data_IF_153148689154
#
_entry.id   IF_153148689154
#
_cell.length_a   1.000
_cell.length_b   1.000
_cell.length_c   1.000
_cell.angle_alpha   90.00
_cell.angle_beta   90.00
_cell.angle_gamma   90.00
#
_symmetry.space_group_name_H-M   'P 1'
#
loop_
_entity.id
_entity.type
_entity.pdbx_description
1 polymer ?
#
# COMPACT_ATOMS: atom_id res chain seq x y z
N UNK A 1 4.55 -40.22 -1.47
CA UNK A 1 4.37 -38.61 -0.22
C UNK A 1 5.31 -37.41 -0.92
N UNK A 2 4.34 -36.65 -1.71
CA UNK A 2 5.17 -35.72 -2.75
C UNK A 2 4.44 -34.48 -2.98
N UNK A 3 4.05 -33.80 -1.49
CA UNK A 3 3.10 -32.76 -1.00
C UNK A 3 3.96 -31.42 -0.58
N UNK A 4 5.15 -31.73 0.26
CA UNK A 4 5.48 -30.59 0.86
C UNK A 4 7.08 -30.06 0.58
N UNK A 5 6.93 -30.54 -1.26
CA UNK A 5 8.52 -30.13 -1.92
C UNK A 5 7.87 -28.04 -2.64
N UNK A 6 6.47 -28.15 -3.06
CA UNK A 6 6.45 -27.20 -3.69
C UNK A 6 5.58 -26.13 -3.02
N UNK A 7 5.04 -26.35 -1.74
CA UNK A 7 4.32 -25.55 -0.73
C UNK A 7 5.39 -23.81 0.05
N UNK A 8 6.80 -24.36 -0.26
CA UNK A 8 7.25 -23.80 0.40
C UNK A 8 8.93 -23.07 -0.61
N UNK A 9 8.49 -22.80 -1.52
CA UNK A 9 9.04 -21.96 -2.81
C UNK A 9 8.32 -20.81 -3.52
N UNK A 10 7.27 -20.55 -2.82
CA UNK A 10 6.99 -19.29 -3.69
C UNK A 10 6.63 -18.45 -2.84
N UNK A 11 6.67 -17.74 -1.63
CA UNK A 11 5.94 -17.46 -1.22
C UNK A 11 6.94 -16.78 -0.21
N UNK A 12 8.43 -16.43 0.11
CA UNK A 12 8.72 -15.78 1.80
C UNK A 12 10.33 -15.40 1.07
N UNK A 13 10.53 -14.47 -0.06
CA UNK A 13 12.19 -13.90 -0.30
C UNK A 13 12.25 -12.67 -0.36
N UNK A 14 11.39 -12.05 0.57
CA UNK A 14 11.41 -10.62 1.50
C UNK A 14 10.38 -10.76 2.89
N UNK A 15 10.22 -11.79 3.01
CA UNK A 15 9.28 -12.45 4.78
C UNK A 15 7.76 -12.21 4.38
N UNK A 16 7.35 -11.64 2.89
CA UNK A 16 5.76 -10.95 3.25
C UNK A 16 4.99 -12.01 2.24
N UNK A 17 3.84 -12.19 2.56
CA UNK A 17 3.14 -12.59 1.47
C UNK A 17 2.40 -11.64 0.71
N UNK A 18 1.64 -12.24 -0.58
CA UNK A 18 1.41 -11.37 -1.28
C UNK A 18 0.23 -10.79 -1.18
N UNK A 19 -0.20 -11.02 -0.33
CA UNK A 19 -1.64 -9.65 0.42
C UNK A 19 -1.07 -8.38 0.90
N UNK A 20 0.12 -8.66 1.82
CA UNK A 20 0.91 -7.57 2.59
C UNK A 20 1.21 -6.98 1.23
N UNK A 21 2.17 -7.31 0.13
CA UNK A 21 2.44 -6.42 -0.89
C UNK A 21 1.81 -5.44 -1.67
N UNK A 22 0.17 -6.37 -1.68
CA UNK A 22 -0.73 -5.74 -2.61
C UNK A 22 -1.29 -4.79 -1.28
N UNK A 23 -1.33 -4.67 -0.15
CA UNK A 23 -1.73 -3.87 0.98
C UNK A 23 -1.04 -2.72 0.94
N UNK A 24 0.50 -3.10 0.79
CA UNK A 24 1.44 -1.60 0.63
C UNK A 24 1.42 -1.29 -0.39
N UNK A 25 1.03 -1.37 -1.52
CA UNK A 25 0.75 -0.29 -2.85
C UNK A 25 -0.61 0.42 -2.67
N UNK A 26 -1.89 -0.60 -1.84
CA UNK A 26 -3.08 0.34 -1.79
C UNK A 26 -2.44 1.54 -0.28
N UNK A 27 -1.84 0.71 0.10
CA UNK A 27 -1.21 2.25 1.47
C UNK A 27 -0.25 2.94 0.48
N UNK A 28 0.55 3.27 -0.09
CA UNK A 28 1.10 4.26 -1.07
C UNK A 28 0.32 4.95 -2.06
N UNK A 29 -0.71 4.63 -2.56
CA UNK A 29 -2.01 5.11 -3.00
C UNK A 29 -2.62 5.25 -2.09
N UNK A 30 -3.08 5.19 -1.21
CA UNK A 30 -3.95 6.34 -0.33
C UNK A 30 -2.98 7.31 0.23
N UNK A 31 -1.81 7.43 0.19
CA UNK A 31 -0.93 8.38 0.85
C UNK A 31 -0.69 9.18 -0.37
N UNK A 32 -0.97 8.86 -1.29
CA UNK A 32 -0.62 10.12 -2.49
C UNK A 32 -1.84 10.76 -3.34
N UNK A 33 -2.90 9.79 -3.56
CA UNK A 33 -4.09 10.28 -3.82
C UNK A 33 -4.97 11.71 -3.14
N UNK A 34 -4.23 11.75 -2.33
CA UNK A 34 -4.67 12.78 -1.17
C UNK A 34 -5.35 13.82 -1.76
N UNK A 35 -4.95 14.57 -2.67
CA UNK A 35 -5.27 15.44 -3.31
C UNK A 35 -6.31 15.10 -4.69
N UNK A 36 -6.57 13.74 -4.52
CA UNK A 36 -7.78 13.55 -5.84
C UNK A 36 -6.95 13.52 -6.85
N UNK A 37 -5.54 13.15 -7.23
CA UNK A 37 -4.92 13.30 -8.62
C UNK A 37 -3.78 12.50 -8.30
N UNK A 38 -3.36 11.64 -9.29
CA UNK A 38 -2.49 11.11 -9.63
C UNK A 38 -1.69 11.19 -10.78
N UNK A 39 -0.40 12.41 -10.92
CA UNK A 39 0.20 12.14 -11.97
C UNK A 39 1.06 11.14 -12.34
N UNK A 40 1.43 11.66 -13.71
CA UNK A 40 2.34 10.41 -14.24
C UNK A 40 3.63 10.11 -13.50
N UNK A 41 4.11 11.50 -12.65
CA UNK A 41 5.81 11.07 -11.94
C UNK A 41 5.11 10.56 -10.67
N UNK A 42 4.03 10.74 -10.17
CA UNK A 42 3.76 10.28 -8.35
C UNK A 42 3.20 8.51 -8.29
N UNK A 43 2.73 8.12 -10.01
CA UNK A 43 2.26 6.74 -10.43
C UNK A 43 3.98 6.28 -10.39
N UNK A 44 4.91 6.72 -11.58
CA UNK A 44 6.66 6.17 -11.21
C UNK A 44 6.70 5.98 -10.21
N UNK A 45 6.43 6.91 -8.90
CA UNK A 45 7.29 7.16 -7.51
C UNK A 45 6.76 5.45 -6.96
N UNK A 46 5.31 5.60 -7.21
CA UNK A 46 5.01 4.31 -6.69
C UNK A 46 5.24 3.20 -7.19
N UNK A 47 5.01 3.09 -8.65
CA UNK A 47 5.61 1.73 -8.85
C UNK A 47 7.16 1.39 -8.96
N UNK A 48 7.88 2.78 -8.62
CA UNK A 48 9.45 2.18 -8.23
C UNK A 48 9.69 1.77 -7.21
N UNK A 49 9.20 2.02 -5.97
CA UNK A 49 8.71 1.72 -4.89
C UNK A 49 8.46 0.15 -4.57
N UNK A 50 7.37 0.32 -5.61
CA UNK A 50 6.68 -0.99 -5.38
C UNK A 50 7.37 -2.08 -5.69
N UNK A 51 8.59 -1.62 -6.70
CA UNK A 51 8.99 -2.95 -7.29
C UNK A 51 10.32 -2.55 -6.84
N UNK A 52 10.74 -2.27 -5.28
CA UNK A 52 11.47 -2.99 -4.16
C UNK A 52 10.55 -3.72 -3.57
N UNK A 53 9.54 -3.97 -3.67
CA UNK A 53 9.00 -5.40 -3.02
C UNK A 53 9.05 -6.78 -4.15
N UNK A 54 8.98 -8.41 -3.82
CA UNK A 54 8.75 -9.36 -4.47
C UNK A 54 7.75 -9.11 -5.05
N UNK A 55 7.05 -8.69 -5.56
CA UNK A 55 5.84 -8.84 -6.35
C UNK A 55 5.78 -9.95 -7.39
N UNK A 56 4.93 -10.75 -6.78
CA UNK A 56 4.15 -12.15 -6.99
C UNK A 56 3.24 -12.57 -7.81
N UNK A 57 2.05 -11.04 -7.79
CA UNK A 57 0.85 -11.33 -8.25
C UNK A 57 0.87 -11.37 -9.57
N UNK A 58 -0.44 -12.54 -9.96
CA UNK A 58 -0.57 -13.04 -11.40
C UNK A 58 -1.01 -11.19 -12.49
N UNK A 59 -1.56 -10.39 -11.61
CA UNK A 59 -1.47 -8.95 -12.53
C UNK A 59 -0.18 -7.84 -11.98
N UNK A 60 -0.07 -7.40 -12.96
CA UNK A 60 1.37 -6.50 -13.07
C UNK A 60 1.56 -5.49 -12.31
N UNK A 61 2.01 -5.44 -11.63
CA UNK A 61 2.10 -4.16 -10.78
C UNK A 61 1.70 -2.76 -10.74
N UNK A 62 1.57 -2.23 -12.34
CA UNK A 62 1.23 -1.21 -12.71
C UNK A 62 -0.28 -1.27 -13.42
N UNK A 63 -1.16 -2.33 -13.57
CA UNK A 63 -2.09 -2.71 -13.44
C UNK A 63 -2.81 -2.50 -12.03
N UNK A 64 -2.27 -3.14 -11.55
CA UNK A 64 -2.49 -3.44 -9.57
C UNK A 64 -2.61 -1.86 -8.83
N UNK A 65 -1.64 -1.05 -9.37
CA UNK A 65 -1.65 0.65 -8.74
C UNK A 65 -3.01 1.40 -9.22
N UNK A 66 -2.98 0.81 -10.95
CA UNK A 66 -4.70 0.96 -11.41
C UNK A 66 -5.79 1.11 -10.68
N UNK A 67 -5.91 -0.33 -10.43
CA UNK A 67 -6.96 -1.02 -9.75
C UNK A 67 -6.68 -0.24 -8.54
N UNK A 68 -5.86 -0.33 -7.60
CA UNK A 68 -5.85 0.67 -6.26
C UNK A 68 -6.04 1.90 -5.94
N UNK A 69 -6.21 2.60 -7.15
CA UNK A 69 -6.51 4.16 -7.40
C UNK A 69 -7.97 3.90 -8.12
N UNK A 70 -8.74 2.94 -8.83
CA UNK A 70 -9.90 2.54 -9.14
C UNK A 70 -10.59 3.09 -7.72
N UNK A 71 -10.32 1.67 -6.44
CA UNK A 71 -10.95 1.21 -5.07
C UNK A 71 -10.94 2.75 -4.54
N UNK A 72 -9.71 3.56 -4.94
CA UNK A 72 -9.71 3.89 -3.21
C UNK A 72 -11.02 5.68 -4.04
N UNK A 73 -10.86 5.80 -5.45
CA UNK A 73 -11.87 6.59 -6.27
C UNK A 73 -13.28 6.15 -5.64
N UNK A 74 -13.69 5.19 -5.41
CA UNK A 74 -14.74 4.87 -4.94
C UNK A 74 -15.41 5.16 -3.66
N UNK A 75 -14.08 4.91 -2.52
CA UNK A 75 -14.58 5.40 -1.41
C UNK A 75 -14.40 6.67 -1.10
N UNK A 76 -13.44 7.40 -1.35
CA UNK A 76 -13.29 8.69 -1.25
C UNK A 76 -14.31 9.43 -1.61
N UNK A 77 -14.58 10.50 0.14
CA UNK A 77 -15.56 11.42 0.20
C UNK A 77 -16.84 11.01 1.19
N UNK A 78 -16.27 9.63 1.42
CA UNK A 78 -17.24 8.47 2.38
C UNK A 78 -16.88 8.05 3.96
N UNK A 79 -16.70 8.80 4.78
CA UNK A 79 -15.57 8.98 5.77
C UNK A 79 -16.00 7.20 6.33
N UNK A 80 -17.20 6.37 6.26
CA UNK A 80 -17.39 5.08 6.92
C UNK A 80 -16.90 4.25 6.02
N UNK A 81 -16.80 4.39 4.35
CA UNK A 81 -16.30 3.38 3.40
C UNK A 81 -14.46 3.55 3.43
N UNK A 82 -14.16 5.02 3.71
CA UNK A 82 -13.04 5.20 3.94
C UNK A 82 -12.05 4.49 4.71
N UNK A 83 -12.78 4.37 5.92
CA UNK A 83 -12.22 4.05 7.29
C UNK A 83 -12.37 2.22 7.31
N UNK A 84 -13.08 2.07 6.65
CA UNK A 84 -13.70 1.06 6.32
C UNK A 84 -12.43 0.25 5.01
N UNK A 85 -11.77 1.03 3.93
CA UNK A 85 -10.96 0.92 3.09
C UNK A 85 -9.14 1.16 3.71
N UNK A 86 -9.35 1.60 4.79
CA UNK A 86 -7.96 1.63 5.90
C UNK A 86 -7.86 0.31 6.09
N UNK A 87 -8.69 0.06 7.48
CA UNK A 87 -9.06 -1.06 8.31
C UNK A 87 -8.56 -2.39 7.16
N UNK A 88 -9.01 -2.68 6.20
CA UNK A 88 -8.76 -3.38 5.20
C UNK A 88 -7.17 -3.77 5.12
N UNK A 89 -6.45 -2.10 4.99
CA UNK A 89 -4.98 -2.05 4.67
C UNK A 89 -4.32 -2.72 5.48
N UNK A 90 -4.77 -2.26 6.78
CA UNK A 90 -4.18 -2.79 8.00
C UNK A 90 -4.65 -3.81 8.07
N UNK A 91 -5.40 -4.91 8.15
CA UNK A 91 -5.83 -6.20 8.15
C UNK A 91 -4.73 -7.06 7.34
N UNK A 92 -4.82 -6.24 6.04
CA UNK A 92 -3.69 -7.25 5.11
C UNK A 92 -2.22 -7.21 5.76
N UNK A 93 -1.77 -6.08 5.90
CA UNK A 93 -0.34 -5.98 6.44
C UNK A 93 -0.57 -7.01 7.37
N UNK A 94 -1.18 -7.11 8.32
CA UNK A 94 -1.02 -8.33 9.45
C UNK A 94 -0.36 -8.07 10.59
N UNK A 95 0.90 -7.82 10.30
CA UNK A 95 2.20 -8.27 11.18
C UNK A 95 2.80 -6.40 11.59
N UNK A 96 3.61 -6.24 12.41
CA UNK A 96 4.12 -5.21 12.64
C UNK A 96 5.38 -5.04 11.99
N UNK A 97 6.46 -5.91 11.04
CA UNK A 97 7.12 -5.21 10.42
C UNK A 97 6.58 -4.90 9.34
N UNK A 98 5.64 -5.56 8.39
CA UNK A 98 4.75 -4.94 7.51
C UNK A 98 4.32 -3.99 7.54
N UNK A 99 3.42 -3.56 8.82
CA UNK A 99 3.07 -2.51 9.24
C UNK A 99 4.13 -1.16 9.17
N UNK A 100 5.22 -1.90 10.14
CA UNK A 100 6.66 -0.34 10.07
C UNK A 100 7.17 -0.49 8.83
N UNK A 101 7.28 -1.21 8.11
CA UNK A 101 7.58 -1.14 6.15
C UNK A 101 6.81 0.14 5.22
N UNK A 102 5.70 -0.16 5.39
CA UNK A 102 4.18 0.19 5.27
C UNK A 102 4.35 2.13 5.51
N UNK A 103 4.65 1.90 6.47
CA UNK A 103 4.46 3.65 6.93
C UNK A 103 6.20 4.32 6.60
N UNK A 104 7.25 3.63 6.56
CA UNK A 104 8.50 4.35 5.17
C UNK A 104 8.37 4.47 4.29
N UNK A 105 7.65 3.72 3.56
CA UNK A 105 7.35 3.76 2.55
C UNK A 105 6.48 4.76 2.10
N UNK A 106 5.69 4.85 2.68
CA UNK A 106 4.34 6.39 2.45
C UNK A 106 4.90 7.51 2.75
N UNK A 107 6.11 7.27 3.87
CA UNK A 107 6.55 8.71 3.84
C UNK A 107 7.60 8.72 2.77
N UNK A 108 8.50 7.54 2.23
CA UNK A 108 9.37 8.01 1.47
C UNK A 108 8.91 8.40 -0.02
N UNK A 109 7.72 8.02 -0.03
CA UNK A 109 7.09 8.24 -1.22
C UNK A 109 6.34 10.18 -1.07
N UNK A 110 5.96 9.96 0.04
CA UNK A 110 5.05 11.15 0.34
C UNK A 110 6.29 12.74 -0.02
N UNK A 111 7.72 12.10 0.64
CA UNK A 111 8.84 12.86 0.46
C UNK A 111 9.57 13.47 -0.67
N UNK A 112 9.36 12.15 -1.37
CA UNK A 112 9.68 12.25 -3.29
C UNK A 112 9.59 13.18 -4.00
N UNK A 113 7.99 13.91 -3.91
CA UNK A 113 7.35 15.09 -4.17
C UNK A 113 8.39 16.50 -3.84
N UNK A 114 8.23 16.94 -4.46
CA UNK A 114 8.92 18.23 -4.10
C UNK A 114 7.99 19.48 -3.62
N UNK A 115 6.77 19.00 -3.85
CA UNK A 115 5.47 20.06 -3.16
C UNK A 115 4.69 18.79 -2.20
N UNK A 116 4.80 19.15 -1.01
CA UNK A 116 4.46 18.77 0.17
C UNK A 116 2.88 19.15 0.57
N UNK A 117 2.23 18.30 -0.58
CA UNK A 117 0.54 18.72 0.03
C UNK A 117 0.17 18.82 1.33
N UNK A 118 -0.43 19.51 1.98
CA UNK A 118 -0.78 19.25 3.52
C UNK A 118 -1.71 18.22 3.72
N UNK A 119 -2.13 17.64 2.47
CA UNK A 119 -3.08 17.08 2.61
C UNK A 119 -2.69 15.25 3.07
N UNK A 120 -1.75 15.31 1.43
CA UNK A 120 -0.71 13.69 1.81
C UNK A 120 -0.25 13.40 3.62
N UNK A 121 -0.06 14.20 4.10
CA UNK A 121 0.00 14.61 5.80
C UNK A 121 -0.98 13.86 6.33
N UNK A 122 -2.14 14.42 5.99
CA UNK A 122 -3.59 14.18 6.82
C UNK A 122 -3.73 12.31 6.21
N UNK A 123 -3.61 11.75 5.25
CA UNK A 123 -3.82 10.79 4.76
C UNK A 123 -2.62 9.64 5.38
N UNK A 124 -1.18 9.96 5.29
CA UNK A 124 -0.28 9.00 5.97
C UNK A 124 -0.73 9.11 7.72
N UNK A 125 -0.99 10.19 8.16
CA UNK A 125 -1.59 10.58 9.81
C UNK A 125 -2.67 9.60 9.84
N UNK A 126 -3.19 9.53 9.27
CA UNK A 126 -4.27 8.61 9.31
C UNK A 126 -4.13 6.98 9.27
N UNK A 127 -3.60 7.07 8.86
CA UNK A 127 -2.31 5.48 8.24
C UNK A 127 -1.89 5.23 9.68
N UNK A 128 -1.32 5.71 9.99
CA UNK A 128 -0.23 5.64 10.75
C UNK A 128 -1.35 5.75 12.18
N UNK A 129 -2.43 5.93 12.16
CA UNK A 129 -3.35 6.07 13.44
C UNK A 129 -3.73 4.71 13.74
N UNK A 130 -4.47 4.08 12.37
CA UNK A 130 -4.65 3.35 12.19
C UNK A 130 -4.00 1.77 12.34
N UNK A 131 -3.19 2.23 12.06
CA UNK A 131 -2.17 0.83 12.34
C UNK A 131 -1.71 1.07 13.86
N UNK A 132 -1.35 1.95 14.89
CA UNK A 132 -1.31 1.92 16.11
C UNK A 132 -2.35 1.70 16.97
N UNK A 133 -3.65 1.44 16.67
CA UNK A 133 -4.43 1.63 17.16
C UNK A 133 -5.33 -0.04 17.17
N UNK A 134 -4.27 -0.79 16.37
CA UNK A 134 -4.94 -2.05 16.02
C UNK A 134 -3.58 -3.13 17.13
N UNK A 135 -2.92 -1.95 17.61
CA UNK A 135 -2.16 -3.65 18.82
C UNK A 135 -2.07 -3.12 20.46
#
# INVERSE_FOLDING_TARGET
MWEDFFANYYDVVDGWEQGQREALVDAMVWTMYADRHLSDDERGSIESQAKEVEWNSRVPIADYVLQSVSRLRQVLGDEAKEEAYLKDIVDRLATEPACRQAVESCRAVALSDCDEDAREHVFLSRLEGAIKGEG
#
